data_IF_037507810871
#
_entry.id   IF_037507810871
#
_cell.length_a   1.000
_cell.length_b   1.000
_cell.length_c   1.000
_cell.angle_alpha   90.00
_cell.angle_beta   90.00
_cell.angle_gamma   90.00
#
_symmetry.space_group_name_H-M   'P 1'
#
loop_
_entity.id
_entity.type
_entity.pdbx_description
1 polymer ?
#
# COMPACT_ATOMS: atom_id res chain seq x y z
N UNK A 1 -17.17 -7.13 17.43
CA UNK A 1 -17.16 -6.15 18.35
C UNK A 1 -16.82 -4.80 17.51
N UNK A 2 -18.72 -4.21 16.65
CA UNK A 2 -18.44 -3.12 15.84
C UNK A 2 -18.91 -1.81 16.50
N UNK A 3 -19.49 -0.81 15.98
CA UNK A 3 -19.88 0.54 16.91
C UNK A 3 -18.85 1.22 17.66
N UNK A 4 -18.08 1.00 17.52
CA UNK A 4 -17.22 1.92 18.63
C UNK A 4 -16.18 1.78 18.35
N UNK A 5 -15.23 3.13 18.42
CA UNK A 5 -14.01 3.50 18.57
C UNK A 5 -12.91 2.67 18.83
N UNK A 6 -12.97 1.70 19.48
CA UNK A 6 -12.57 1.05 20.11
C UNK A 6 -12.49 -0.15 19.27
N UNK A 7 -13.40 -0.65 18.86
CA UNK A 7 -13.50 -1.96 18.15
C UNK A 7 -12.65 -1.82 16.60
N UNK A 8 -13.04 -0.72 16.35
CA UNK A 8 -12.68 -0.04 15.23
C UNK A 8 -10.51 -0.19 15.22
N UNK A 9 -10.27 0.32 16.41
CA UNK A 9 -8.75 0.39 16.80
C UNK A 9 -8.57 -0.96 16.63
N UNK A 10 -8.90 -1.83 17.49
CA UNK A 10 -8.51 -3.21 17.52
C UNK A 10 -8.48 -3.81 15.88
N UNK A 11 -9.73 -3.69 15.32
CA UNK A 11 -9.50 -3.91 13.83
C UNK A 11 -8.82 -3.61 13.39
N UNK A 12 -8.13 -2.49 12.92
CA UNK A 12 -7.20 -1.72 12.53
C UNK A 12 -5.61 -2.27 13.02
N UNK A 13 -5.40 -2.66 14.54
CA UNK A 13 -4.28 -2.89 15.05
C UNK A 13 -4.18 -4.75 14.80
N UNK A 14 -5.23 -5.21 14.57
CA UNK A 14 -5.41 -6.77 14.06
C UNK A 14 -4.66 -6.63 12.44
N UNK A 15 -5.18 -5.85 11.78
CA UNK A 15 -5.28 -5.94 10.25
C UNK A 15 -3.28 -5.44 9.51
N UNK A 16 -3.30 -4.65 10.48
CA UNK A 16 -1.79 -4.17 10.74
C UNK A 16 -0.66 -4.99 11.12
N UNK A 17 -0.96 -5.24 12.36
CA UNK A 17 -0.27 -6.32 13.51
C UNK A 17 0.06 -8.02 12.85
N UNK A 18 -0.96 -8.53 11.83
CA UNK A 18 -0.95 -9.50 11.06
C UNK A 18 -0.05 -9.23 10.46
N UNK A 19 -0.21 -8.48 9.51
CA UNK A 19 1.00 -8.36 8.78
C UNK A 19 2.39 -8.23 9.31
N UNK A 20 2.40 -7.30 10.28
CA UNK A 20 3.76 -7.06 10.53
C UNK A 20 4.22 -8.58 11.12
N UNK A 21 3.29 -9.19 11.90
CA UNK A 21 4.03 -10.59 12.22
C UNK A 21 4.15 -11.38 11.44
N UNK A 22 3.48 -11.95 11.01
CA UNK A 22 3.24 -12.87 9.55
C UNK A 22 3.90 -12.72 8.72
N UNK A 23 4.52 -11.55 8.63
CA UNK A 23 5.56 -11.34 7.54
C UNK A 23 7.26 -11.14 8.35
N UNK A 24 7.02 -11.32 9.77
CA UNK A 24 8.46 -11.30 10.22
C UNK A 24 9.31 -12.97 10.10
N UNK A 25 10.13 -12.67 9.68
CA UNK A 25 11.38 -13.72 9.38
C UNK A 25 10.95 -14.64 9.96
N UNK A 26 11.09 -14.48 11.76
CA UNK A 26 10.90 -16.12 12.32
C UNK A 26 9.55 -16.88 12.39
N UNK A 27 8.64 -16.37 12.35
CA UNK A 27 6.97 -16.81 12.30
C UNK A 27 7.00 -16.93 11.04
N UNK A 28 7.45 -16.35 9.83
CA UNK A 28 7.02 -16.69 8.18
C UNK A 28 8.06 -18.10 8.02
N UNK A 29 9.30 -18.30 8.50
CA UNK A 29 10.32 -19.35 8.14
C UNK A 29 9.31 -20.83 9.05
N UNK A 30 9.39 -20.48 9.97
CA UNK A 30 8.29 -21.50 11.29
C UNK A 30 7.63 -22.27 10.81
N UNK A 31 6.34 -21.21 10.06
CA UNK A 31 4.98 -21.59 9.66
C UNK A 31 5.54 -22.01 8.20
N UNK A 32 6.26 -21.56 7.39
CA UNK A 32 6.68 -22.47 5.44
C UNK A 32 7.11 -23.67 6.03
N UNK A 33 8.19 -23.67 6.43
CA UNK A 33 8.83 -25.32 7.20
C UNK A 33 7.57 -25.97 7.38
N UNK A 34 6.62 -25.86 8.33
CA UNK A 34 5.52 -26.58 8.58
C UNK A 34 4.66 -26.88 7.56
N UNK A 35 3.70 -26.02 6.60
CA UNK A 35 2.91 -26.02 6.02
C UNK A 35 3.48 -25.76 4.66
N UNK A 36 4.25 -25.47 4.02
CA UNK A 36 4.84 -25.31 3.00
C UNK A 36 4.42 -23.46 2.56
N UNK A 37 4.91 -23.23 1.07
CA UNK A 37 4.92 -22.08 0.94
C UNK A 37 3.41 -21.44 0.44
N UNK A 38 2.92 -22.34 -0.53
CA UNK A 38 1.56 -22.00 -1.28
C UNK A 38 0.63 -22.46 0.38
N UNK A 39 0.45 -22.98 0.99
CA UNK A 39 -0.20 -23.42 2.90
C UNK A 39 -0.02 -21.92 3.42
N UNK A 40 1.02 -21.48 3.35
CA UNK A 40 1.34 -20.25 4.04
C UNK A 40 0.87 -19.11 3.59
N UNK A 41 0.93 -18.60 2.31
CA UNK A 41 0.35 -17.73 1.59
C UNK A 41 -1.47 -17.90 1.62
N UNK A 42 -1.43 -18.96 1.61
CA UNK A 42 -3.23 -18.82 1.59
C UNK A 42 -3.79 -18.52 2.93
N UNK A 43 -3.07 -19.16 3.79
CA UNK A 43 -3.67 -18.66 4.89
C UNK A 43 -3.31 -17.36 5.58
N UNK A 44 -2.01 -16.94 5.07
CA UNK A 44 -1.69 -15.25 5.10
C UNK A 44 -2.86 -14.23 4.53
N UNK A 45 -3.22 -14.83 3.28
CA UNK A 45 -4.18 -14.21 2.78
C UNK A 45 -6.01 -14.21 3.19
N UNK A 46 -6.10 -14.91 4.05
CA UNK A 46 -7.18 -15.65 4.76
C UNK A 46 -7.08 -14.60 5.77
N UNK A 47 -6.30 -14.61 6.53
CA UNK A 47 -5.92 -14.05 7.85
C UNK A 47 -5.85 -12.14 7.24
N UNK A 48 -5.16 -12.10 6.49
CA UNK A 48 -5.02 -10.18 6.08
C UNK A 48 -6.91 -9.80 5.14
N UNK A 49 -7.48 -10.77 4.68
CA UNK A 49 -8.90 -10.72 3.94
C UNK A 49 -9.92 -10.72 5.22
N UNK A 50 -9.99 -11.52 5.87
CA UNK A 50 -10.54 -11.56 7.59
C UNK A 50 -10.29 -10.16 7.73
N UNK A 51 -9.46 -9.57 8.68
CA UNK A 51 -9.19 -8.50 9.28
C UNK A 51 -9.57 -7.62 8.57
N UNK A 52 -9.34 -7.04 7.04
CA UNK A 52 -9.90 -5.96 6.41
C UNK A 52 -11.05 -6.16 6.61
N UNK A 53 -11.89 -7.36 5.81
CA UNK A 53 -13.62 -7.06 6.22
C UNK A 53 -14.17 -6.59 7.14
N UNK A 54 -13.36 -7.22 8.52
CA UNK A 54 -13.64 -6.69 10.10
C UNK A 54 -13.38 -5.27 9.56
N UNK A 55 -12.23 -4.83 9.61
CA UNK A 55 -11.46 -3.01 9.53
C UNK A 55 -12.86 -2.43 9.19
N UNK A 56 -13.41 -2.78 7.55
CA UNK A 56 -14.26 -2.39 6.95
C UNK A 56 -15.25 -2.17 7.73
N UNK A 57 -16.27 -3.03 8.41
CA UNK A 57 -17.12 -3.33 9.01
C UNK A 57 -17.24 -2.06 9.93
N UNK A 58 -16.29 -2.39 10.93
CA UNK A 58 -16.00 -1.90 12.06
C UNK A 58 -16.05 -0.17 11.45
N UNK A 59 -15.50 0.61 10.48
CA UNK A 59 -15.27 1.60 9.92
C UNK A 59 -16.58 2.19 9.61
N UNK A 60 -17.40 1.52 9.14
CA UNK A 60 -18.86 1.90 8.68
C UNK A 60 -19.79 1.80 10.09
N UNK A 61 -19.70 1.12 10.89
CA UNK A 61 -20.57 1.16 12.30
C UNK A 61 -20.10 2.07 13.13
N UNK A 62 -18.85 2.98 12.93
CA UNK A 62 -17.97 3.96 13.81
C UNK A 62 -18.58 4.95 13.89
N UNK A 63 -18.72 5.65 15.16
CA UNK A 63 -19.24 6.63 15.65
C UNK A 63 -18.74 7.88 14.88
N UNK A 64 -19.33 8.81 14.45
CA UNK A 64 -18.69 10.04 13.77
C UNK A 64 -18.54 10.81 15.22
N UNK A 65 -17.02 10.95 15.08
CA UNK A 65 -16.46 11.76 16.50
C UNK A 65 -15.77 13.03 15.14
N UNK A 66 -16.09 14.15 15.29
CA UNK A 66 -15.38 15.35 14.74
C UNK A 66 -14.26 15.99 15.54
N UNK A 67 -12.71 15.63 15.12
CA UNK A 67 -11.94 16.26 15.73
C UNK A 67 -11.17 17.76 15.19
N UNK A 68 -11.70 17.35 13.79
CA UNK A 68 -11.04 18.99 13.29
C UNK A 68 -12.18 19.30 11.93
N UNK A 69 -12.45 20.86 11.40
CA UNK A 69 -13.09 20.86 10.14
C UNK A 69 -11.41 20.85 9.29
N UNK A 70 -11.57 19.35 8.19
CA UNK A 70 -10.67 20.08 7.01
C UNK A 70 -11.11 21.01 5.97
N UNK A 71 -9.91 21.83 6.02
CA UNK A 71 -10.21 23.31 4.81
C UNK A 71 -10.76 22.34 3.44
N UNK A 72 -11.35 22.75 2.75
CA UNK A 72 -11.85 22.16 1.18
C UNK A 72 -10.66 22.29 0.74
N UNK A 73 -9.33 23.47 0.51
CA UNK A 73 -8.24 22.80 0.14
C UNK A 73 -7.39 21.55 0.10
N UNK A 74 -7.97 20.84 1.44
CA UNK A 74 -7.19 19.53 1.68
C UNK A 74 -8.27 18.53 1.24
N UNK A 75 -9.47 18.60 0.39
CA UNK A 75 -10.30 18.32 -0.10
C UNK A 75 -9.90 18.10 -1.59
N UNK A 76 -9.83 18.94 -2.24
CA UNK A 76 -9.13 19.40 -3.60
C UNK A 76 -7.59 18.46 -3.52
N UNK A 77 -6.87 18.73 -2.68
CA UNK A 77 -5.52 17.86 -2.62
C UNK A 77 -5.73 16.57 -2.74
N UNK A 78 -6.30 16.19 -1.95
CA UNK A 78 -7.05 14.74 -1.97
C UNK A 78 -6.94 14.15 -3.84
N UNK A 79 -8.13 15.36 -3.73
CA UNK A 79 -8.91 14.58 -5.67
C UNK A 79 -7.89 14.60 -6.77
N UNK A 80 -6.67 15.72 -6.13
CA UNK A 80 -5.85 15.76 -6.69
C UNK A 80 -4.43 14.78 -7.07
N UNK A 81 -4.04 14.02 -5.70
CA UNK A 81 -2.54 13.31 -5.32
C UNK A 81 -3.67 11.63 -5.77
N UNK A 82 -5.04 11.39 -5.69
CA UNK A 82 -5.35 9.93 -5.29
C UNK A 82 -5.09 9.74 -7.05
N UNK A 83 -5.07 10.29 -8.39
CA UNK A 83 -4.81 9.50 -9.64
C UNK A 83 -3.36 9.45 -9.76
N UNK A 84 -2.12 10.00 -9.20
CA UNK A 84 -1.00 9.30 -8.43
C UNK A 84 -0.85 7.91 -7.99
N UNK A 85 -1.84 8.06 -6.92
CA UNK A 85 -1.88 7.08 -5.92
C UNK A 85 -2.56 5.89 -6.80
N UNK A 86 -3.18 6.01 -7.50
CA UNK A 86 -3.74 4.67 -8.22
C UNK A 86 -2.97 4.35 -9.45
N UNK A 87 -2.14 5.34 -10.00
CA UNK A 87 -1.29 4.65 -11.24
C UNK A 87 0.04 3.81 -10.62
N UNK A 88 0.49 4.75 -9.10
CA UNK A 88 1.16 3.65 -8.47
C UNK A 88 0.77 2.00 -8.08
N UNK A 89 -0.33 2.03 -7.92
CA UNK A 89 -0.81 0.91 -7.33
C UNK A 89 -1.04 -0.26 -8.65
N UNK A 90 -1.73 0.60 -9.78
CA UNK A 90 -1.24 -0.42 -11.03
C UNK A 90 -0.31 -1.02 -11.72
N UNK A 91 0.40 0.39 -11.39
CA UNK A 91 1.59 0.32 -11.95
C UNK A 91 2.64 -1.17 -11.27
N UNK A 92 2.24 -0.88 -9.70
CA UNK A 92 3.19 -1.85 -9.08
C UNK A 92 2.77 -3.35 -9.00
N UNK A 93 1.20 -2.96 -8.91
CA UNK A 93 0.73 -4.57 -9.03
C UNK A 93 0.97 -5.45 -10.41
N UNK A 94 1.24 -4.80 -11.61
CA UNK A 94 1.63 -5.54 -13.36
C UNK A 94 2.90 -5.62 -13.17
N UNK A 95 3.64 -4.68 -12.66
CA UNK A 95 5.26 -4.71 -12.60
C UNK A 95 5.91 -5.94 -11.66
N UNK A 96 6.84 -6.72 -12.34
CA UNK A 96 7.33 -7.73 -11.12
C UNK A 96 8.22 -7.43 -10.57
N UNK A 97 8.34 -7.28 -8.96
CA UNK A 97 9.24 -7.13 -8.44
C UNK A 97 9.91 -8.03 -7.42
N UNK A 98 11.41 -8.02 -7.01
CA UNK A 98 12.18 -8.40 -5.99
C UNK A 98 11.36 -8.41 -4.69
N UNK A 99 10.32 -7.06 -4.51
CA UNK A 99 10.34 -6.93 -3.06
C UNK A 99 8.82 -6.83 -2.84
N UNK A 100 7.96 -7.49 -4.23
CA UNK A 100 6.47 -8.58 -3.97
C UNK A 100 6.60 -9.61 -3.26
N UNK A 101 5.08 -10.20 -3.36
CA UNK A 101 5.06 -11.58 -2.80
C UNK A 101 5.80 -12.24 -4.34
N UNK A 102 6.67 -13.12 -4.38
CA UNK A 102 6.50 -13.77 -5.62
C UNK A 102 7.35 -15.50 -5.17
N UNK A 103 6.98 -16.46 -5.92
CA UNK A 103 7.15 -17.77 -5.15
C UNK A 103 9.20 -18.20 -5.92
N UNK A 104 9.48 -16.78 -6.88
CA UNK A 104 11.28 -17.16 -7.10
C UNK A 104 11.49 -15.42 -6.59
N UNK A 105 11.48 -14.86 -5.78
CA UNK A 105 12.40 -13.33 -5.26
C UNK A 105 13.92 -13.62 -5.91
N UNK A 106 14.56 -14.40 -6.09
CA UNK A 106 16.17 -14.69 -6.24
C UNK A 106 16.20 -14.20 -8.01
N UNK A 107 15.44 -14.84 -8.71
CA UNK A 107 15.43 -14.24 -9.95
C UNK A 107 14.83 -13.29 -10.21
N UNK A 108 13.87 -12.23 -9.97
CA UNK A 108 13.42 -11.25 -9.77
C UNK A 108 14.33 -10.10 -9.45
N UNK A 109 15.44 -10.72 -8.04
CA UNK A 109 16.47 -9.51 -8.12
C UNK A 109 17.79 -9.56 -8.49
N UNK A 110 17.97 -10.43 -9.51
CA UNK A 110 18.68 -10.44 -10.39
C UNK A 110 18.11 -9.49 -11.78
N UNK A 111 17.01 -9.40 -12.28
CA UNK A 111 16.67 -8.30 -12.79
C UNK A 111 17.43 -6.97 -12.62
N UNK A 112 17.58 -5.85 -13.87
CA UNK A 112 17.19 -4.37 -13.59
C UNK A 112 16.23 -3.96 -13.36
N UNK A 113 15.46 -3.06 -12.53
CA UNK A 113 14.36 -2.14 -11.97
C UNK A 113 14.33 -1.59 -13.54
N UNK A 114 12.51 -1.30 -13.72
CA UNK A 114 12.16 -1.28 -14.50
C UNK A 114 10.69 -0.77 -14.25
N UNK A 115 10.33 0.55 -15.60
CA UNK A 115 9.18 1.15 -15.40
C UNK A 115 9.20 2.07 -13.99
N UNK A 116 7.93 2.11 -13.51
CA UNK A 116 7.57 1.93 -12.18
C UNK A 116 8.37 1.81 -10.73
N UNK A 117 9.40 1.03 -10.95
CA UNK A 117 10.53 0.71 -9.94
C UNK A 117 11.06 1.84 -10.18
N UNK A 118 11.63 2.49 -10.97
CA UNK A 118 13.00 3.40 -11.10
C UNK A 118 12.19 4.57 -10.54
N UNK A 119 10.79 4.60 -10.45
CA UNK A 119 10.13 5.87 -9.36
C UNK A 119 10.25 5.32 -7.80
N UNK A 120 10.10 4.24 -7.65
CA UNK A 120 9.81 3.81 -6.02
C UNK A 120 10.06 2.09 -6.51
N UNK A 121 11.42 1.80 -5.29
CA UNK A 121 11.19 0.46 -4.80
C UNK A 121 9.99 -0.43 -4.75
N UNK A 122 8.73 0.69 -4.19
CA UNK A 122 7.79 0.45 -3.17
C UNK A 122 6.62 0.98 -3.86
N UNK A 123 6.24 0.74 -5.26
CA UNK A 123 5.71 1.59 -5.79
C UNK A 123 3.61 1.34 -4.98
N UNK A 124 3.34 -0.06 -5.11
CA UNK A 124 2.00 -0.23 -4.30
C UNK A 124 2.07 0.32 -3.06
N UNK A 125 3.24 -0.04 -2.03
CA UNK A 125 3.23 0.82 -1.06
C UNK A 125 3.03 2.20 -0.84
N UNK A 126 3.85 2.83 -1.48
CA UNK A 126 3.62 4.41 -1.99
C UNK A 126 2.22 4.74 -1.88
N UNK A 127 1.89 4.10 -2.85
CA UNK A 127 -0.03 4.62 -3.31
C UNK A 127 -0.84 4.11 -2.55
N UNK A 128 -0.66 3.08 -1.49
CA UNK A 128 -1.82 3.19 -0.51
C UNK A 128 -0.98 4.01 0.94
N UNK A 129 0.47 4.83 0.89
CA UNK A 129 0.93 5.25 1.88
C UNK A 129 0.11 7.20 1.27
N UNK A 130 0.20 7.23 -0.05
CA UNK A 130 -0.65 8.44 -0.48
C UNK A 130 -2.03 8.74 0.04
N UNK A 131 -2.53 7.71 -0.06
CA UNK A 131 -3.91 7.55 -0.19
C UNK A 131 -4.25 7.49 1.25
N UNK A 132 -3.79 6.72 2.40
CA UNK A 132 -3.71 6.96 3.50
C UNK A 132 -3.28 8.41 4.05
N UNK A 133 -2.19 9.09 3.59
CA UNK A 133 -2.17 10.29 3.91
C UNK A 133 -3.29 11.68 3.38
N UNK A 134 -3.50 11.73 2.70
CA UNK A 134 -4.67 12.59 1.63
C UNK A 134 -6.12 12.05 2.43
N UNK A 135 -6.33 10.95 2.29
CA UNK A 135 -7.35 10.56 3.18
C UNK A 135 -7.67 11.29 4.38
N UNK A 136 -6.39 11.18 5.32
CA UNK A 136 -6.02 11.90 6.83
C UNK A 136 -6.45 13.33 6.41
N UNK A 137 -5.46 14.04 5.99
CA UNK A 137 -5.68 15.04 5.64
C UNK A 137 -7.36 15.63 4.99
N UNK A 138 -8.25 14.88 4.15
CA UNK A 138 -9.32 15.53 3.58
C UNK A 138 -10.72 15.16 4.88
N UNK A 139 -10.13 14.12 5.60
CA UNK A 139 -10.94 13.67 6.97
C UNK A 139 -11.01 14.13 8.22
N UNK A 140 -11.44 15.02 8.94
CA UNK A 140 -11.20 15.03 10.33
C UNK A 140 -12.31 14.42 11.13
N UNK A 141 -12.10 13.15 11.27
CA UNK A 141 -12.44 12.28 12.21
C UNK A 141 -12.23 11.60 12.72
N UNK A 142 -12.35 11.19 13.98
CA UNK A 142 -11.37 9.83 15.12
C UNK A 142 -11.54 8.62 13.69
N UNK A 143 -12.65 7.94 13.17
CA UNK A 143 -12.51 6.65 12.21
C UNK A 143 -11.54 6.81 11.34
N UNK A 144 -12.01 8.33 10.78
CA UNK A 144 -10.80 8.55 9.62
C UNK A 144 -8.90 8.26 9.58
N UNK A 145 -9.16 8.82 10.84
CA UNK A 145 -7.53 8.73 12.05
C UNK A 145 -6.97 7.86 11.66
N UNK A 146 -8.12 6.48 12.29
CA UNK A 146 -8.19 4.81 13.18
C UNK A 146 -7.53 4.41 11.49
N UNK A 147 -8.15 3.93 10.62
CA UNK A 147 -8.20 3.72 9.43
C UNK A 147 -7.23 4.27 8.62
N UNK A 148 -6.83 4.92 8.55
CA UNK A 148 -6.03 5.97 7.21
C UNK A 148 -4.44 6.35 7.89
N UNK A 149 -4.54 6.41 9.13
CA UNK A 149 -3.52 6.60 10.05
C UNK A 149 -3.23 5.08 9.99
N UNK A 150 -3.49 4.25 10.53
CA UNK A 150 -3.27 2.71 10.50
C UNK A 150 -2.31 1.86 8.95
N UNK A 151 -3.13 2.36 7.89
CA UNK A 151 -2.93 2.32 6.49
C UNK A 151 -1.61 2.72 6.42
N UNK A 152 -1.76 3.52 6.46
CA UNK A 152 -0.14 4.78 6.24
C UNK A 152 0.81 4.03 6.89
N UNK A 153 0.67 3.77 8.48
CA UNK A 153 1.60 3.14 9.20
C UNK A 153 1.98 1.79 8.48
N UNK A 154 1.26 1.02 8.04
CA UNK A 154 1.30 -0.47 7.88
C UNK A 154 2.11 0.00 5.97
N UNK A 155 1.96 0.91 5.13
CA UNK A 155 2.43 1.28 4.00
C UNK A 155 3.79 1.21 4.26
N UNK A 156 4.01 2.38 5.05
CA UNK A 156 5.79 3.09 5.15
C UNK A 156 6.68 1.79 5.90
N UNK A 157 6.08 1.57 6.85
CA UNK A 157 6.84 0.47 8.15
C UNK A 157 6.83 -0.72 7.46
N UNK A 158 5.85 -1.30 6.64
CA UNK A 158 5.42 -2.14 5.85
C UNK A 158 7.09 -2.51 4.97
N UNK A 159 6.48 -1.29 4.10
CA UNK A 159 8.35 -1.63 3.25
C UNK A 159 9.50 -1.41 4.03
N UNK A 160 9.39 -0.69 4.79
CA UNK A 160 11.04 -1.00 5.60
C UNK A 160 11.05 -2.03 5.48
N UNK A 161 10.26 -2.96 6.68
CA UNK A 161 9.98 -4.77 6.91
C UNK A 161 10.50 -5.25 6.02
N UNK A 162 9.74 -5.32 4.55
CA UNK A 162 10.39 -5.93 3.38
C UNK A 162 11.86 -5.65 3.56
N UNK A 163 12.37 -4.07 3.16
CA UNK A 163 13.55 -3.85 2.78
C UNK A 163 14.78 -4.82 3.89
N UNK A 164 13.99 -4.67 4.91
CA UNK A 164 15.07 -5.21 5.89
C UNK A 164 15.04 -7.22 6.03
N UNK A 165 13.92 -7.68 5.73
CA UNK A 165 13.88 -9.02 5.55
C UNK A 165 14.50 -9.59 3.94
N UNK A 166 14.36 -8.57 2.57
CA UNK A 166 14.63 -9.17 1.79
C UNK A 166 16.70 -8.69 1.45
N UNK A 167 16.99 -7.96 2.19
CA UNK A 167 18.13 -7.51 2.30
C UNK A 167 18.96 -8.92 2.85
N UNK A 168 18.51 -9.68 3.85
CA UNK A 168 18.93 -10.69 4.40
C UNK A 168 19.00 -11.98 3.20
N UNK A 169 17.63 -11.72 2.93
CA UNK A 169 17.04 -13.10 1.79
C UNK A 169 17.89 -13.31 0.89
N UNK A 170 18.14 -12.04 -0.10
CA UNK A 170 18.71 -11.77 -1.06
C UNK A 170 20.11 -11.19 -1.23
N UNK A 171 21.00 -10.73 0.01
CA UNK A 171 22.04 -10.41 -0.23
C UNK A 171 22.73 -9.24 -0.97
N UNK A 172 23.77 -9.94 -1.74
CA UNK A 172 23.60 -8.76 -3.07
C UNK A 172 23.12 -8.81 -4.13
N UNK A 173 22.12 -9.43 -4.67
CA UNK A 173 21.28 -9.43 -5.50
C UNK A 173 20.54 -8.10 -5.05
N UNK A 174 19.99 -8.10 -3.64
CA UNK A 174 18.55 -7.24 -2.94
C UNK A 174 19.61 -5.76 -3.29
N UNK A 175 20.96 -5.62 -2.71
CA UNK A 175 21.68 -4.38 -2.85
C UNK A 175 21.74 -4.18 -4.19
N UNK A 176 22.62 -4.46 -5.25
CA UNK A 176 22.28 -4.09 -6.79
C UNK A 176 21.04 -3.35 -7.01
N UNK A 177 19.34 -4.26 -6.61
CA UNK A 177 18.39 -3.78 -6.95
C UNK A 177 18.14 -2.30 -6.28
N UNK A 178 18.46 -2.82 -4.86
CA UNK A 178 18.42 -1.09 -3.97
C UNK A 178 19.17 -0.17 -4.71
N UNK A 179 20.36 0.08 -5.16
CA UNK A 179 21.32 0.79 -5.27
C UNK A 179 20.64 1.40 -6.57
N UNK A 180 20.32 0.74 -7.72
CA UNK A 180 19.48 1.30 -8.92
C UNK A 180 17.98 1.72 -8.82
N UNK A 181 17.45 2.14 -7.41
CA UNK A 181 16.25 2.27 -7.45
C UNK A 181 16.09 3.41 -5.70
N UNK A 182 15.09 3.92 -5.41
CA UNK A 182 15.00 4.25 -4.26
C UNK A 182 13.60 3.89 -3.45
N UNK A 183 14.15 4.02 -2.22
CA UNK A 183 12.96 3.80 -1.33
C UNK A 183 12.04 5.87 -1.19
N UNK A 184 12.36 6.46 -1.31
CA UNK A 184 11.63 7.72 -1.51
C UNK A 184 11.37 7.97 -2.92
N UNK A 185 10.25 8.05 -3.14
CA UNK A 185 9.78 8.47 -4.59
C UNK A 185 10.64 9.40 -5.40
N UNK A 186 10.94 9.34 -6.77
CA UNK A 186 11.86 9.87 -7.77
C UNK A 186 13.13 10.07 -7.22
N UNK A 187 13.65 9.98 -5.94
CA UNK A 187 15.14 10.10 -5.64
C UNK A 187 16.00 9.66 -6.38
N UNK A 188 15.98 8.27 -6.97
CA UNK A 188 16.83 7.45 -7.65
C UNK A 188 16.95 8.38 -8.88
N UNK A 189 15.79 8.98 -9.39
CA UNK A 189 15.40 9.77 -10.76
C UNK A 189 16.89 11.40 -10.55
N UNK A 190 16.63 12.26 -9.36
CA UNK A 190 16.96 13.07 -9.14
C UNK A 190 18.85 12.65 -8.72
N UNK A 191 19.00 11.45 -7.87
CA UNK A 191 20.43 11.21 -8.13
C UNK A 191 21.26 11.11 -9.40
N UNK A 192 20.50 10.95 -10.58
CA UNK A 192 20.80 9.69 -11.76
C UNK A 192 21.30 8.55 -11.83
N UNK A 193 20.72 7.92 -10.63
CA UNK A 193 21.25 6.55 -10.71
C UNK A 193 20.12 5.72 -11.00
N UNK A 194 18.90 6.32 -11.86
CA UNK A 194 18.16 5.52 -12.46
C UNK A 194 17.55 6.46 -13.82
N UNK A 195 17.60 6.27 -14.86
CA UNK A 195 16.76 6.58 -16.19
C UNK A 195 15.20 5.89 -16.25
N UNK A 196 14.52 6.78 -16.58
CA UNK A 196 12.79 6.57 -16.54
C UNK A 196 12.93 6.87 -17.87
N UNK A 197 12.01 5.48 -18.91
CA UNK A 197 11.28 5.68 -19.84
C UNK A 197 9.83 5.79 -20.06
N UNK A 198 9.20 6.58 -20.09
CA UNK A 198 7.83 6.29 -20.41
C UNK A 198 7.04 5.05 -20.88
N UNK A 199 7.87 4.38 -22.06
CA UNK A 199 7.53 2.80 -22.41
C UNK A 199 8.02 1.93 -21.85
N UNK A 200 8.73 2.07 -20.73
CA UNK A 200 9.04 0.93 -19.64
C UNK A 200 7.92 0.82 -18.61
N UNK A 201 7.34 1.60 -18.56
CA UNK A 201 5.93 2.16 -17.68
C UNK A 201 5.21 1.45 -18.15
N UNK A 202 4.80 1.97 -19.30
CA UNK A 202 3.75 1.83 -20.64
C UNK A 202 2.34 2.26 -20.20
N UNK A 203 1.73 2.86 -20.88
CA UNK A 203 0.55 3.88 -21.27
C UNK A 203 -0.43 3.11 -21.03
N UNK A 204 -0.57 1.58 -20.97
CA UNK A 204 -1.68 0.62 -20.77
C UNK A 204 -2.02 0.67 -19.13
N UNK A 205 -0.98 0.96 -18.42
CA UNK A 205 -0.28 0.64 -16.81
C UNK A 205 -1.30 2.51 -16.42
N UNK A 206 -1.09 3.28 -17.15
CA UNK A 206 -1.08 5.14 -16.73
C UNK A 206 -2.81 4.82 -17.20
N UNK A 207 -3.30 4.45 -17.84
CA UNK A 207 -4.77 4.42 -18.42
C UNK A 207 -5.74 3.81 -17.38
N UNK A 208 -4.91 2.70 -17.21
CA UNK A 208 -5.88 1.57 -16.16
C UNK A 208 -5.31 2.07 -14.96
N UNK A 209 -4.29 2.98 -14.34
CA UNK A 209 -4.51 3.92 -12.70
C UNK A 209 -5.64 5.12 -13.06
N UNK A 210 -5.59 5.75 -14.36
CA UNK A 210 -7.16 7.00 -14.18
C UNK A 210 -7.96 6.23 -14.56
N UNK A 211 -8.18 5.18 -15.18
CA UNK A 211 -9.62 4.46 -14.74
C UNK A 211 -10.37 3.98 -13.59
N UNK A 212 -9.14 3.33 -12.59
CA UNK A 212 -9.48 3.02 -11.32
C UNK A 212 -9.64 4.09 -10.79
N UNK A 213 -9.15 5.42 -10.51
CA UNK A 213 -9.45 6.95 -10.39
C UNK A 213 -10.50 7.56 -10.48
N UNK A 214 -10.67 7.05 -12.14
CA UNK A 214 -12.59 7.64 -12.56
C UNK A 214 -13.58 6.93 -11.94
N UNK A 215 -13.15 5.51 -11.55
CA UNK A 215 -14.15 4.35 -11.12
C UNK A 215 -14.44 5.06 -9.63
N UNK A 216 -13.19 5.10 -8.89
CA UNK A 216 -13.58 4.96 -7.13
C UNK A 216 -14.27 6.67 -7.41
N UNK A 217 -14.52 7.64 -8.37
CA UNK A 217 -15.14 8.47 -7.52
C UNK A 217 -16.54 8.52 -7.56
N UNK A 218 -16.93 7.74 -9.29
CA UNK A 218 -18.16 7.49 -9.44
C UNK A 218 -18.94 6.45 -8.51
N UNK A 219 -17.61 5.34 -7.91
CA UNK A 219 -18.49 4.32 -7.06
C UNK A 219 -18.11 5.32 -5.46
N UNK A 220 -17.50 6.10 -5.37
CA UNK A 220 -17.69 6.77 -4.01
C UNK A 220 -18.37 6.71 -2.53
N UNK A 221 -19.87 7.31 -3.83
CA UNK A 221 -21.02 7.46 -2.70
C UNK A 221 -21.98 6.06 -2.42
N UNK A 222 -21.37 5.21 -3.37
CA UNK A 222 -22.15 3.56 -2.83
C UNK A 222 -21.17 2.83 -1.62
N UNK A 223 -20.13 3.17 -1.92
CA UNK A 223 -18.67 2.37 -1.43
C UNK A 223 -19.06 3.56 -0.08
N UNK A 224 -19.01 4.19 0.07
CA UNK A 224 -18.74 4.91 1.41
C UNK A 224 -19.69 6.28 1.56
N UNK A 225 -20.81 6.27 1.06
CA UNK A 225 -21.91 6.70 1.85
C UNK A 225 -21.52 8.48 1.07
N UNK A 226 -20.39 8.99 0.58
CA UNK A 226 -20.29 10.03 0.44
C UNK A 226 -19.51 11.08 -1.38
N UNK A 227 -20.46 11.64 -1.77
CA UNK A 227 -19.73 12.09 -3.23
C UNK A 227 -18.66 12.80 -2.91
N UNK A 228 -17.77 12.56 -3.32
CA UNK A 228 -16.51 13.39 -3.72
C UNK A 228 -16.21 14.63 -4.85
N UNK A 229 -17.46 14.31 -5.81
CA UNK A 229 -17.30 15.27 -6.47
C UNK A 229 -18.87 15.64 -7.10
N UNK A 230 -19.44 16.62 -7.10
CA UNK A 230 -18.18 18.24 -7.28
C UNK A 230 -18.58 18.01 -5.67
N UNK A 231 -17.67 19.04 -5.30
CA UNK A 231 -17.35 18.88 -3.39
C UNK A 231 -18.24 20.32 -3.31
#
# INVERSE_FOLDING_TARGET
MTGSLVGLGLSVTAFVGSHFLLSSRRVRHTLVAWVGEMAFLGLYSSIALATFVWMVEAYADAPYLELWVPPTALKHLALSVMPFACILVICGLTTPSPAAVSLDPQALAQRAPVGIQKVTRHPVLWGFALWGVVHLLANGDAASLLLFGGNTVLALLGALHIDARKHVLLGHHWQRFAAATSFVPLAALIDGRARLSASEIGWWRIGLGVALYALLIVAHPWLFGIAVWPL
#
